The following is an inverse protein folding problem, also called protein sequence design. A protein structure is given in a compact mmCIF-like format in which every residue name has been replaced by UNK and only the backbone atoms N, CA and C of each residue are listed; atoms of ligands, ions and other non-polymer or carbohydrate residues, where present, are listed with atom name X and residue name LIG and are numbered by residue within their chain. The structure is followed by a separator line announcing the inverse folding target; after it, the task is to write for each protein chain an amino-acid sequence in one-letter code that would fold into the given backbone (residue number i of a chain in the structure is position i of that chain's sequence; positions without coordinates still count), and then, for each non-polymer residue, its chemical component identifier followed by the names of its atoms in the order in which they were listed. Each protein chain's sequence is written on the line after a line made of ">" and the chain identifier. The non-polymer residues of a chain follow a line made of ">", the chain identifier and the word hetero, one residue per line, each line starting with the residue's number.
data_IF_248693242336
#
_entry.id   IF_248693242336
#
_cell.length_a   1.000
_cell.length_b   1.000
_cell.length_c   1.000
_cell.angle_alpha   90.00
_cell.angle_beta   90.00
_cell.angle_gamma   90.00
#
_symmetry.space_group_name_H-M   'P 1'
#
loop_
_entity.id
_entity.type
_entity.pdbx_description
1 polymer ?
#
# COMPACT_ATOMS: atom_id res chain seq x y z
N UNK A 1 36.56 13.04 -13.11
CA UNK A 1 35.72 12.11 -13.26
C UNK A 1 34.84 12.45 -12.01
N UNK A 2 34.03 14.14 -12.09
CA UNK A 2 33.53 14.12 -10.73
C UNK A 2 31.88 13.37 -10.75
N UNK A 3 31.92 12.42 -10.09
CA UNK A 3 30.11 12.10 -10.28
C UNK A 3 29.34 13.09 -9.57
N UNK A 4 28.49 14.08 -9.93
CA UNK A 4 27.65 14.43 -9.25
C UNK A 4 26.81 13.72 -8.48
N UNK A 5 26.44 13.69 -7.47
CA UNK A 5 25.59 12.96 -6.39
C UNK A 5 24.24 13.93 -6.41
N UNK A 6 22.99 13.42 -7.41
CA UNK A 6 21.85 13.78 -7.52
C UNK A 6 21.09 13.23 -6.20
N UNK A 7 21.13 13.59 -5.01
CA UNK A 7 19.70 13.50 -4.03
C UNK A 7 18.38 13.71 -4.40
N UNK A 8 18.09 12.93 -4.83
CA UNK A 8 16.65 12.71 -5.09
C UNK A 8 15.62 13.10 -3.98
N UNK A 9 15.43 14.25 -3.58
CA UNK A 9 14.68 14.22 -2.68
C UNK A 9 13.45 13.86 -2.66
N UNK A 10 12.69 12.52 -2.33
CA UNK A 10 11.61 11.53 -2.36
C UNK A 10 10.51 13.13 -1.22
N UNK A 11 9.39 13.50 -1.90
CA UNK A 11 8.79 14.14 -1.44
C UNK A 11 7.70 13.58 -0.60
N UNK A 12 7.84 12.99 0.54
CA UNK A 12 6.78 12.77 1.73
C UNK A 12 5.79 13.82 1.58
N UNK A 13 4.51 13.70 1.18
CA UNK A 13 3.46 14.17 1.02
C UNK A 13 3.00 13.89 2.72
N UNK A 14 2.85 14.48 3.41
CA UNK A 14 2.39 14.19 4.77
C UNK A 14 1.64 15.64 4.61
N UNK A 15 -0.16 14.85 4.31
CA UNK A 15 -0.97 15.59 4.49
C UNK A 15 -1.54 16.48 5.65
N UNK A 16 -0.93 17.49 6.00
CA UNK A 16 -1.07 18.56 7.50
C UNK A 16 -2.17 18.65 7.09
N UNK A 17 -3.14 18.36 7.82
CA UNK A 17 -4.79 18.83 7.57
C UNK A 17 -4.41 20.09 8.85
N UNK A 18 -4.73 21.13 8.45
CA UNK A 18 -4.59 22.71 9.17
C UNK A 18 -5.98 22.34 9.72
N UNK A 19 -5.51 22.08 10.69
CA UNK A 19 -7.05 22.02 11.83
C UNK A 19 -6.69 23.28 12.88
N UNK A 20 -7.34 24.40 12.15
CA UNK A 20 -7.44 25.95 13.39
C UNK A 20 -7.48 25.18 14.81
N UNK A 21 -6.80 25.73 15.47
CA UNK A 21 -6.90 25.39 17.45
C UNK A 21 -8.09 25.98 17.63
N UNK A 22 -9.22 25.31 18.00
CA UNK A 22 -10.26 25.45 19.20
C UNK A 22 -10.17 23.96 19.38
N UNK A 23 -9.93 23.82 20.95
CA UNK A 23 -10.06 22.95 22.10
C UNK A 23 -8.98 21.96 21.84
N UNK A 24 -7.64 21.74 22.47
CA UNK A 24 -7.10 21.01 23.08
C UNK A 24 -7.69 19.94 23.98
N UNK A 25 -8.74 20.11 24.18
CA UNK A 25 -9.15 18.97 24.85
C UNK A 25 -9.98 18.04 24.59
N UNK A 26 -10.50 17.89 23.15
CA UNK A 26 -11.08 17.59 22.26
C UNK A 26 -10.07 16.34 21.15
N UNK A 27 -8.84 17.26 21.23
CA UNK A 27 -7.82 16.65 19.94
C UNK A 27 -6.98 15.86 20.54
N UNK A 28 -7.06 15.99 22.29
CA UNK A 28 -6.27 14.81 22.92
C UNK A 28 -7.11 13.18 22.55
N UNK A 29 -8.45 12.92 22.90
CA UNK A 29 -9.17 12.34 23.01
C UNK A 29 -8.99 11.50 21.89
N UNK A 30 -9.66 12.29 20.79
CA UNK A 30 -9.77 12.06 19.50
C UNK A 30 -8.49 10.83 18.76
N UNK A 31 -7.11 11.97 19.33
CA UNK A 31 -6.41 11.12 18.97
C UNK A 31 -5.56 9.86 19.74
N UNK A 32 -5.96 9.68 20.91
CA UNK A 32 -6.13 8.62 21.74
C UNK A 32 -7.05 7.55 21.35
N UNK A 33 -8.50 7.53 20.72
CA UNK A 33 -9.40 6.97 20.19
C UNK A 33 -8.98 6.27 18.94
N UNK A 34 -8.34 7.00 18.06
CA UNK A 34 -7.40 6.99 16.59
C UNK A 34 -6.57 5.73 16.92
N UNK A 35 -5.98 5.94 17.89
CA UNK A 35 -4.65 5.43 18.08
C UNK A 35 -4.87 3.98 18.74
N UNK A 36 -6.02 3.72 19.54
CA UNK A 36 -6.23 2.53 20.22
C UNK A 36 -7.09 1.94 19.53
N UNK A 37 -7.79 2.68 18.48
CA UNK A 37 -8.52 1.52 17.38
C UNK A 37 -7.50 0.65 16.58
N UNK A 38 -6.56 1.81 16.45
CA UNK A 38 -5.39 1.38 15.23
C UNK A 38 -4.88 -0.30 15.96
N UNK A 39 -4.29 0.11 17.26
CA UNK A 39 -3.31 -1.29 18.14
C UNK A 39 -4.74 -2.34 18.32
N UNK A 40 -5.67 -2.08 18.68
CA UNK A 40 -6.26 -2.78 18.83
C UNK A 40 -7.03 -3.76 17.39
N UNK A 41 -6.60 -3.03 16.28
CA UNK A 41 -7.64 -3.60 15.14
C UNK A 41 -6.31 -4.58 14.17
N UNK A 42 -4.88 -3.70 14.76
CA UNK A 42 -3.64 -4.75 14.10
C UNK A 42 -3.53 -5.74 15.45
N UNK A 43 -4.00 -5.80 16.59
CA UNK A 43 -3.73 -6.87 17.46
C UNK A 43 -4.80 -8.20 17.01
N UNK A 44 -5.74 -7.52 16.74
CA UNK A 44 -7.16 -8.52 16.30
C UNK A 44 -6.83 -9.57 15.09
N UNK A 45 -6.21 -8.23 14.27
CA UNK A 45 -5.94 -8.92 13.22
C UNK A 45 -4.69 -9.99 12.98
N UNK A 46 -3.80 -9.48 13.81
CA UNK A 46 -2.65 -10.65 14.07
C UNK A 46 -3.42 -12.25 14.80
N UNK A 47 -3.94 -11.75 15.97
CA UNK A 47 -4.11 -12.72 16.98
C UNK A 47 -5.16 -13.54 16.40
N UNK A 48 -6.21 -13.25 15.41
CA UNK A 48 -7.55 -13.91 14.98
C UNK A 48 -7.96 -13.63 13.52
N UNK A 49 -6.52 -13.87 12.88
CA UNK A 49 -7.01 -14.04 11.70
C UNK A 49 -8.17 -14.76 10.84
N UNK A 50 -8.71 -14.30 9.96
CA UNK A 50 -10.14 -15.12 9.25
C UNK A 50 -9.52 -16.05 8.66
N UNK A 51 -8.11 -15.30 7.75
CA UNK A 51 -7.86 -15.83 6.40
C UNK A 51 -6.20 -15.94 6.38
N UNK A 52 -5.57 -16.18 6.12
CA UNK A 52 -4.33 -16.41 5.19
C UNK A 52 -4.46 -16.06 4.11
N UNK A 53 -3.43 -15.02 3.52
CA UNK A 53 -3.36 -14.68 2.38
C UNK A 53 -2.44 -14.56 1.43
N UNK A 54 -2.39 -15.07 0.16
CA UNK A 54 -0.88 -15.58 -0.63
C UNK A 54 -1.41 -13.69 -1.97
N UNK A 55 -0.56 -13.17 -1.88
CA UNK A 55 0.03 -11.74 -2.29
C UNK A 55 0.68 -12.17 -3.55
N UNK A 56 0.44 -12.21 -4.86
CA UNK A 56 1.42 -11.78 -6.47
C UNK A 56 1.05 -10.79 -7.03
N UNK A 57 2.32 -9.80 -6.73
CA UNK A 57 2.64 -8.52 -7.88
C UNK A 57 2.28 -8.98 -9.06
N UNK A 58 1.68 -8.49 -9.94
CA UNK A 58 1.66 -8.42 -11.38
C UNK A 58 1.43 -7.44 -12.60
N UNK A 59 1.44 -5.98 -11.87
CA UNK A 59 1.41 -5.05 -12.63
C UNK A 59 2.05 -3.91 -11.82
N UNK A 60 3.16 -3.06 -12.67
CA UNK A 60 3.86 -2.14 -12.21
C UNK A 60 3.75 -1.01 -13.43
N UNK A 61 3.00 -0.01 -13.59
CA UNK A 61 2.70 0.94 -14.32
C UNK A 61 3.25 2.03 -14.28
N UNK A 62 3.84 2.54 -15.41
CA UNK A 62 4.40 3.49 -15.15
C UNK A 62 3.16 4.89 -15.96
N UNK A 63 3.00 5.30 -15.22
CA UNK A 63 2.09 7.16 -16.08
C UNK A 63 2.78 7.80 -16.99
N UNK A 64 2.63 7.24 -18.32
CA UNK A 64 3.47 7.51 -19.92
C UNK A 64 3.27 9.48 -19.97
N UNK A 65 2.26 9.48 -19.14
CA UNK A 65 2.32 11.56 -19.51
C UNK A 65 2.72 11.86 -18.56
N UNK A 66 4.15 11.04 -17.51
CA UNK A 66 4.62 11.90 -16.44
C UNK A 66 6.19 11.28 -16.44
N UNK A 67 6.37 10.59 -17.43
CA UNK A 67 7.60 9.78 -18.10
C UNK A 67 7.73 10.03 -19.44
N UNK A 68 9.47 10.24 -19.60
CA UNK A 68 9.89 10.04 -21.11
C UNK A 68 9.87 8.89 -21.40
N UNK A 69 9.54 8.25 -22.97
CA UNK A 69 9.21 6.88 -23.23
C UNK A 69 10.98 6.25 -23.61
N UNK A 70 12.29 7.14 -23.19
CA UNK A 70 13.18 5.86 -23.28
C UNK A 70 13.19 5.62 -21.95
N UNK A 71 12.65 5.99 -20.91
CA UNK A 71 12.93 5.36 -19.39
C UNK A 71 11.99 4.49 -19.42
N UNK A 72 10.52 4.49 -19.70
CA UNK A 72 9.72 3.39 -19.39
C UNK A 72 9.83 2.11 -20.64
N UNK A 73 10.74 2.41 -21.61
CA UNK A 73 10.54 1.46 -22.55
C UNK A 73 11.93 0.76 -21.95
N UNK A 74 12.58 0.79 -20.68
CA UNK A 74 13.39 -0.25 -20.01
C UNK A 74 13.26 -0.43 -18.93
N UNK A 75 11.86 0.03 -18.42
CA UNK A 75 11.29 -0.59 -16.79
C UNK A 75 10.44 -2.10 -17.19
N UNK A 76 11.21 -2.74 -16.41
CA UNK A 76 10.11 -3.74 -15.90
C UNK A 76 9.00 -3.82 -15.43
N UNK A 77 7.70 -3.77 -16.27
CA UNK A 77 6.20 -3.44 -15.57
C UNK A 77 5.20 -4.43 -15.27
N UNK A 78 5.54 -5.81 -15.47
CA UNK A 78 5.35 -7.33 -15.07
C UNK A 78 6.34 -7.32 -13.77
N UNK A 79 6.30 -6.98 -12.57
CA UNK A 79 7.17 -6.98 -11.06
C UNK A 79 6.32 -8.65 -10.98
N UNK A 80 7.27 -9.37 -10.82
CA UNK A 80 6.90 -10.99 -10.00
C UNK A 80 7.73 -11.09 -9.11
N UNK A 81 7.23 -11.83 -7.94
CA UNK A 81 7.56 -12.34 -6.82
C UNK A 81 5.99 -12.92 -6.01
N UNK A 82 6.12 -12.62 -4.83
CA UNK A 82 4.92 -13.04 -3.67
C UNK A 82 5.15 -12.47 -2.75
N UNK A 83 4.81 -12.58 -1.56
CA UNK A 83 4.04 -12.84 -0.18
C UNK A 83 2.58 -13.32 0.27
N UNK A 84 3.45 -12.88 1.83
CA UNK A 84 2.08 -13.80 2.45
C UNK A 84 1.26 -13.03 3.51
N UNK A 85 0.36 -13.12 4.31
CA UNK A 85 -0.21 -12.34 5.16
C UNK A 85 -1.66 -12.74 5.51
N UNK A 86 -1.97 -12.13 6.87
CA UNK A 86 -3.44 -12.45 7.45
C UNK A 86 -4.49 -11.15 7.60
N UNK A 87 -5.68 -11.98 7.30
CA UNK A 87 -6.87 -10.66 7.07
C UNK A 87 -7.98 -11.30 7.88
N UNK A 88 -8.78 -10.33 7.96
CA UNK A 88 -9.85 -10.28 8.83
C UNK A 88 -10.89 -9.16 8.45
N UNK A 89 -12.40 -9.60 8.10
CA UNK A 89 -13.45 -9.01 8.23
C UNK A 89 -13.77 -8.28 9.31
N UNK A 90 -13.86 -7.17 9.45
CA UNK A 90 -15.29 -6.96 10.55
C UNK A 90 -16.67 -6.94 10.41
N UNK A 91 -17.30 -6.69 11.34
CA UNK A 91 -18.81 -6.85 11.28
C UNK A 91 -19.71 -5.90 10.47
N UNK A 92 -19.17 -4.94 9.93
CA UNK A 92 -19.44 -3.87 9.01
C UNK A 92 -18.96 -4.63 7.68
N UNK A 93 -18.11 -5.33 7.24
CA UNK A 93 -17.52 -5.59 6.07
C UNK A 93 -16.18 -4.83 5.68
N UNK A 94 -15.49 -4.41 6.42
CA UNK A 94 -14.28 -3.56 6.27
C UNK A 94 -13.05 -4.52 6.53
N UNK A 95 -12.31 -4.72 5.40
CA UNK A 95 -10.95 -5.57 5.66
C UNK A 95 -9.99 -4.58 6.15
N UNK A 96 -9.28 -5.45 7.50
CA UNK A 96 -8.10 -5.10 7.71
C UNK A 96 -6.65 -6.50 7.20
N UNK A 97 -5.65 -6.15 7.14
CA UNK A 97 -4.00 -7.60 6.64
C UNK A 97 -3.18 -6.96 7.35
N UNK A 98 -2.31 -7.78 7.75
CA UNK A 98 -0.45 -7.64 7.97
C UNK A 98 -0.43 -8.67 7.27
N UNK A 99 0.64 -8.09 6.47
CA UNK A 99 1.42 -8.69 4.77
C UNK A 99 2.74 -8.20 5.03
N UNK A 100 3.12 -9.05 4.46
CA UNK A 100 4.85 -9.10 4.10
C UNK A 100 4.77 -9.62 2.47
N UNK A 101 5.46 -8.91 1.42
CA UNK A 101 5.62 -9.44 0.23
C UNK A 101 7.33 -8.77 -0.35
N UNK A 102 7.46 -9.81 -1.37
CA UNK A 102 9.34 -9.65 -2.00
C UNK A 102 8.89 -9.97 -3.54
N UNK A 103 9.20 -8.31 -4.37
CA UNK A 103 9.11 -8.68 -5.87
C UNK A 103 10.17 -7.74 -6.16
N UNK A 104 10.20 -8.33 -7.61
CA UNK A 104 11.22 -7.77 -8.33
C UNK A 104 10.53 -6.18 -8.40
N UNK A 105 11.21 -5.20 -8.78
CA UNK A 105 10.84 -3.77 -8.84
C UNK A 105 11.06 -3.14 -10.62
N UNK A 106 10.64 -2.00 -10.49
CA UNK A 106 11.00 -1.86 -12.32
C UNK A 106 12.49 -1.72 -12.86
N UNK A 107 13.06 -2.24 -11.94
CA UNK A 107 14.92 -2.10 -12.15
C UNK A 107 15.20 -3.54 -12.06
N UNK A 108 14.47 -4.48 -11.69
CA UNK A 108 14.75 -5.94 -11.54
C UNK A 108 15.73 -6.09 -10.27
N UNK A 109 15.64 -5.30 -9.46
CA UNK A 109 15.89 -5.25 -8.02
C UNK A 109 14.88 -5.99 -7.22
N UNK A 110 14.72 -6.48 -6.10
CA UNK A 110 14.47 -7.16 -4.97
C UNK A 110 13.80 -5.72 -4.33
N UNK A 111 12.48 -5.80 -4.26
CA UNK A 111 12.41 -5.00 -3.28
C UNK A 111 11.64 -5.95 -2.08
N UNK A 112 11.69 -5.77 -0.93
CA UNK A 112 10.91 -6.25 0.10
C UNK A 112 9.87 -4.97 0.47
N UNK A 113 8.54 -5.93 1.08
CA UNK A 113 7.56 -4.51 1.73
C UNK A 113 7.13 -5.24 2.97
N UNK A 114 6.72 -4.70 4.21
CA UNK A 114 6.16 -5.22 5.28
C UNK A 114 4.89 -3.90 5.62
N UNK A 115 3.91 -4.06 5.94
CA UNK A 115 2.68 -3.40 5.97
C UNK A 115 1.43 -4.21 6.62
N UNK A 116 0.84 -3.17 6.75
CA UNK A 116 -0.89 -2.78 7.48
C UNK A 116 -1.43 -2.42 6.51
N UNK A 117 -2.79 -3.01 5.54
CA UNK A 117 -4.02 -2.43 5.18
C UNK A 117 -4.97 -2.81 5.69
N UNK A 118 -5.86 -1.40 5.13
CA UNK A 118 -7.09 -1.07 5.96
C UNK A 118 -8.34 -0.84 5.11
N UNK A 119 -9.33 -1.40 4.82
CA UNK A 119 -10.41 -0.69 3.98
C UNK A 119 -11.53 -0.97 4.08
N UNK A 120 -12.04 0.43 3.77
CA UNK A 120 -14.02 0.46 4.12
C UNK A 120 -14.58 -0.50 2.78
N UNK A 121 -15.01 -1.50 2.91
CA UNK A 121 -15.69 -2.31 2.21
C UNK A 121 -17.15 -2.35 2.16
N UNK A 122 -17.93 -2.32 0.26
CA UNK A 122 -18.65 -2.41 -0.40
C UNK A 122 -19.00 -3.59 -0.88
N UNK A 123 -20.28 -4.49 -0.78
CA UNK A 123 -21.14 -5.13 -1.02
C UNK A 123 -22.24 -4.79 -2.34
N UNK A 124 -21.78 -5.57 -3.61
CA UNK A 124 -22.47 -5.06 -4.53
C UNK A 124 -23.51 -5.97 -5.01
N UNK A 125 -24.04 -7.13 -4.29
CA UNK A 125 -24.65 -8.28 -4.27
C UNK A 125 -25.12 -8.54 -2.93
N UNK A 126 -26.74 -9.29 -2.95
CA UNK A 126 -26.75 -10.09 -1.21
C UNK A 126 -26.25 -11.12 -0.96
N UNK A 127 -25.53 -11.57 -1.80
CA UNK A 127 -24.55 -12.75 -1.78
C UNK A 127 -23.22 -12.89 -0.75
N UNK A 128 -23.05 -11.50 -1.45
CA UNK A 128 -21.55 -10.47 -0.53
C UNK A 128 -20.29 -11.59 -1.51
N UNK A 129 -20.85 -11.66 -2.26
CA UNK A 129 -19.62 -12.00 -3.37
C UNK A 129 -18.67 -11.09 -4.13
N UNK A 130 -19.34 -10.29 -4.68
CA UNK A 130 -18.78 -8.66 -5.07
C UNK A 130 -18.50 -7.86 -3.70
N UNK A 131 -17.17 -7.44 -3.86
CA UNK A 131 -16.89 -6.54 -2.91
C UNK A 131 -15.91 -5.35 -3.94
N UNK A 132 -16.44 -4.22 -3.25
CA UNK A 132 -15.13 -2.68 -3.22
C UNK A 132 -14.60 -2.56 -2.17
N UNK A 133 -13.26 -2.17 -2.18
CA UNK A 133 -12.62 -1.74 -1.13
C UNK A 133 -11.96 -0.37 -1.47
N UNK A 134 -12.03 0.20 -0.57
CA UNK A 134 -11.18 1.79 -0.98
C UNK A 134 -10.71 1.81 1.03
N UNK A 135 -9.45 2.42 0.68
CA UNK A 135 -8.71 2.61 2.02
C UNK A 135 -7.20 3.23 1.88
N UNK A 136 -6.14 2.18 3.12
CA UNK A 136 -4.87 3.09 3.37
C UNK A 136 -4.26 1.64 3.24
N UNK A 137 -2.80 1.93 2.56
CA UNK A 137 -1.98 0.69 3.36
C UNK A 137 -0.86 1.82 3.80
N UNK A 138 -0.10 1.42 4.93
CA UNK A 138 0.76 1.90 5.51
C UNK A 138 2.01 0.32 6.16
N UNK A 139 3.17 1.22 5.73
CA UNK A 139 4.53 0.00 5.89
C UNK A 139 5.49 0.50 5.57
N UNK A 140 6.44 -0.19 5.04
CA UNK A 140 8.24 -0.20 4.92
C UNK A 140 8.15 -0.89 3.60
N UNK A 141 8.91 -0.41 3.03
CA UNK A 141 9.63 -0.93 2.14
C UNK A 141 11.34 -0.20 2.21
N UNK A 142 12.03 -1.14 1.12
CA UNK A 142 13.41 -1.08 0.89
C UNK A 142 14.06 -0.87 -0.80
N UNK A 143 14.99 -0.42 -0.89
CA UNK A 143 15.14 -0.23 -2.41
C UNK A 143 16.38 -0.49 -2.44
N UNK A 144 16.90 -0.47 -3.52
CA UNK A 144 18.48 -0.40 -4.38
C UNK A 144 18.77 0.60 -4.09
N UNK A 145 17.87 1.20 -5.46
CA UNK A 145 17.74 2.85 -5.86
C UNK A 145 17.81 3.93 -4.82
N UNK A 146 16.97 3.30 -3.29
CA UNK A 146 16.56 4.29 -2.84
C UNK A 146 17.88 4.13 -1.54
N UNK A 147 19.14 4.96 -1.44
CA UNK A 147 20.16 4.56 -0.38
C UNK A 147 20.65 3.58 0.10
N UNK A 148 20.86 2.34 -0.72
CA UNK A 148 21.02 0.89 -0.30
C UNK A 148 20.37 0.27 0.17
N UNK A 149 19.23 0.10 -0.13
CA UNK A 149 18.41 -0.63 1.16
C UNK A 149 17.69 -0.17 2.33
N UNK A 150 17.88 1.18 2.25
CA UNK A 150 17.51 1.84 3.71
C UNK A 150 16.07 1.89 3.77
N UNK A 151 15.78 1.48 5.14
CA UNK A 151 14.23 1.19 4.86
C UNK A 151 13.12 2.78 4.57
N UNK A 152 12.44 2.47 3.77
CA UNK A 152 11.66 3.77 3.64
C UNK A 152 10.41 3.94 4.38
N UNK A 153 9.35 4.52 5.09
CA UNK A 153 8.21 4.03 5.61
C UNK A 153 7.17 4.64 4.36
N UNK A 154 6.32 4.00 3.94
CA UNK A 154 4.82 4.69 3.30
C UNK A 154 3.62 4.52 3.68
N UNK A 155 3.14 5.28 3.29
CA UNK A 155 1.02 5.54 3.21
C UNK A 155 0.57 5.82 1.69
N UNK A 156 -0.07 5.12 1.73
CA UNK A 156 -0.48 4.88 0.17
C UNK A 156 -1.87 4.74 0.47
N UNK A 157 -2.65 5.01 -0.95
CA UNK A 157 -4.25 4.88 -1.14
C UNK A 157 -4.30 3.30 -1.36
N UNK A 158 -5.13 2.38 -1.29
CA UNK A 158 -5.75 1.11 -1.41
C UNK A 158 -6.80 1.10 -1.86
N UNK A 159 -7.16 0.34 -3.18
CA UNK A 159 -8.45 0.16 -3.95
C UNK A 159 -8.13 -1.56 -4.16
N UNK A 160 -9.37 -1.82 -4.01
CA UNK A 160 -9.72 -3.27 -4.50
C UNK A 160 -11.00 -3.71 -5.33
N UNK A 161 -11.16 -4.43 -5.84
CA UNK A 161 -12.43 -5.23 -6.46
C UNK A 161 -11.98 -6.55 -5.91
N UNK A 162 -13.24 -7.52 -5.28
CA UNK A 162 -13.25 -8.35 -4.97
C UNK A 162 -14.22 -9.46 -5.73
N UNK A 163 -14.10 -10.69 -5.17
CA UNK A 163 -14.76 -12.07 -6.55
C UNK A 163 -14.66 -12.84 -4.77
N UNK A 164 -15.29 -13.00 -4.63
CA UNK A 164 -15.19 -13.77 -3.40
C UNK A 164 -14.18 -14.10 -2.41
N UNK A 165 -13.23 -15.05 -2.49
CA UNK A 165 -11.65 -15.32 -2.23
C UNK A 165 -10.68 -14.30 -3.05
N UNK A 166 -10.79 -14.34 -4.24
CA UNK A 166 -9.94 -13.74 -5.40
C UNK A 166 -10.27 -11.74 -4.79
N UNK A 167 -9.14 -11.59 -5.04
CA UNK A 167 -9.17 -9.95 -4.52
C UNK A 167 -8.13 -9.01 -5.72
N UNK A 168 -8.67 -8.50 -6.90
CA UNK A 168 -7.03 -7.44 -7.31
C UNK A 168 -7.42 -6.21 -6.31
N UNK A 169 -6.17 -5.79 -5.90
CA UNK A 169 -5.97 -5.01 -5.30
C UNK A 169 -4.74 -3.78 -6.12
N UNK A 170 -4.73 -2.51 -5.41
CA UNK A 170 -4.08 -1.71 -5.94
C UNK A 170 -3.93 -0.18 -5.43
N UNK A 171 -2.70 0.16 -5.82
CA UNK A 171 -2.27 1.37 -4.72
C UNK A 171 -1.54 2.57 -6.33
N UNK A 172 -1.55 3.76 -6.50
CA UNK A 172 -1.05 4.67 -7.07
C UNK A 172 0.19 5.70 -6.09
N UNK A 173 0.76 5.38 -6.55
CA UNK A 173 2.34 5.90 -5.84
C UNK A 173 2.30 7.35 -6.41
N UNK A 174 2.11 7.96 -5.90
CA UNK A 174 2.46 9.73 -6.60
C UNK A 174 4.09 9.53 -7.07
N UNK A 175 4.14 11.10 -7.59
CA UNK A 175 5.67 11.20 -7.64
C UNK A 175 5.90 12.91 -8.28
N UNK A 176 6.98 12.91 -8.91
CA UNK A 176 7.31 13.76 -9.93
C UNK A 176 7.22 13.43 -11.39
N UNK A 177 7.47 14.38 -12.34
CA UNK A 177 8.28 14.27 -13.59
C UNK A 177 9.14 13.04 -13.49
N UNK A 178 9.51 11.77 -14.43
CA UNK A 178 10.18 10.91 -14.15
C UNK A 178 10.55 9.77 -12.99
N UNK A 179 9.74 10.05 -11.71
CA UNK A 179 9.87 9.81 -10.03
C UNK A 179 8.43 9.22 -10.28
N UNK A 180 8.27 8.20 -9.38
CA UNK A 180 7.07 7.95 -8.93
C UNK A 180 6.22 7.61 -9.99
N UNK A 181 4.91 8.15 -9.70
CA UNK A 181 3.64 7.98 -10.37
C UNK A 181 3.72 6.92 -10.97
N UNK A 182 3.72 5.23 -10.24
CA UNK A 182 3.51 3.99 -10.52
C UNK A 182 2.30 3.51 -9.67
N UNK A 183 1.15 3.05 -10.68
CA UNK A 183 0.26 2.28 -10.50
C UNK A 183 0.64 0.58 -10.36
N UNK A 184 0.46 0.30 -9.13
CA UNK A 184 0.99 -1.04 -8.80
C UNK A 184 -0.02 -1.79 -8.19
N UNK A 185 -0.55 -2.82 -8.37
CA UNK A 185 -1.43 -3.95 -8.75
C UNK A 185 -0.84 -5.18 -8.42
N UNK A 186 -1.58 -5.92 -7.53
CA UNK A 186 -1.45 -7.30 -7.04
C UNK A 186 -2.50 -8.15 -6.85
N UNK A 187 -2.38 -9.43 -6.98
CA UNK A 187 -3.44 -10.36 -6.51
C UNK A 187 -3.83 -10.58 -5.33
N UNK A 188 -4.74 -10.92 -5.09
CA UNK A 188 -4.54 -11.55 -3.04
C UNK A 188 -5.90 -12.64 -3.25
N UNK A 189 -5.23 -13.68 -2.92
CA UNK A 189 -6.43 -14.67 -2.50
C UNK A 189 -6.28 -15.01 -0.91
N UNK A 190 -6.96 -15.75 -0.49
CA UNK A 190 -7.96 -15.73 1.04
C UNK A 190 -8.21 -17.30 1.27
N UNK A 191 -7.29 -18.18 1.70
CA UNK A 191 -7.69 -19.13 1.95
C UNK A 191 -8.34 -19.88 3.23
#
# INVERSE_FOLDING_TARGET
>A
MQRCLRVAWGIVFIFAFSVQAETKIYGEQRVSGWWNWLKNDVSQTWNEPQNYDLYLPFLSWHNRFMYDKEKTDNYNEMPWGGGFGVSRYNAEGNWSSLYAMMFKDSHNEWQPIVGYGWEKGWYLDSRRDFRLGLGVTAGITARDDFANYVPLPIILPLFSASYRRLSVQFTYIPGTYNNGNVLFAWLRYGF
#
